data_IF_441374509984
#
_entry.id   IF_441374509984
#
_cell.length_a   1.000
_cell.length_b   1.000
_cell.length_c   1.000
_cell.angle_alpha   90.00
_cell.angle_beta   90.00
_cell.angle_gamma   90.00
#
_symmetry.space_group_name_H-M   'P 1'
#
loop_
_entity.id
_entity.type
_entity.pdbx_description
1 polymer ?
#
# COMPACT_ATOMS: atom_id res chain seq x y z
N UNK A 1 27.58 5.16 -88.00
CA UNK A 1 27.86 6.23 -86.89
C UNK A 1 26.64 5.91 -85.95
N UNK A 2 26.83 4.65 -85.04
CA UNK A 2 26.03 4.13 -83.73
C UNK A 2 26.17 4.63 -82.41
N UNK A 3 24.69 5.37 -82.17
CA UNK A 3 25.15 6.32 -81.09
C UNK A 3 24.74 5.26 -79.54
N UNK A 4 25.23 5.06 -78.62
CA UNK A 4 24.91 4.40 -77.64
C UNK A 4 24.35 5.44 -76.63
N UNK A 5 22.75 4.47 -76.28
CA UNK A 5 22.55 5.52 -74.99
C UNK A 5 23.03 4.81 -73.57
N UNK A 6 23.69 5.60 -72.35
CA UNK A 6 23.87 5.23 -71.46
C UNK A 6 22.45 5.53 -70.53
N UNK A 7 21.92 3.99 -70.07
CA UNK A 7 20.99 4.46 -68.89
C UNK A 7 21.67 4.08 -67.57
N UNK A 8 21.30 5.67 -67.13
CA UNK A 8 21.47 5.52 -65.25
C UNK A 8 20.49 5.19 -64.75
N UNK A 9 21.10 4.36 -63.85
CA UNK A 9 19.75 3.75 -63.12
C UNK A 9 20.56 4.35 -61.47
N UNK A 10 19.20 5.89 -61.27
CA UNK A 10 19.28 5.87 -60.19
C UNK A 10 18.61 5.02 -59.03
N UNK A 11 19.48 4.80 -58.03
CA UNK A 11 18.72 3.43 -56.56
C UNK A 11 18.46 4.92 -55.49
N UNK A 12 17.51 4.77 -55.64
CA UNK A 12 16.50 5.94 -54.54
C UNK A 12 16.51 4.62 -53.15
N UNK A 13 17.41 5.18 -52.24
CA UNK A 13 17.81 4.21 -51.00
C UNK A 13 16.27 4.84 -50.30
N UNK A 14 15.22 3.93 -49.64
CA UNK A 14 14.04 4.73 -48.74
C UNK A 14 14.99 4.26 -47.49
N UNK A 15 15.65 5.10 -46.68
CA UNK A 15 16.03 5.14 -45.40
C UNK A 15 14.73 5.17 -44.35
N UNK A 16 13.92 3.96 -44.48
CA UNK A 16 12.81 3.59 -43.17
C UNK A 16 13.11 3.51 -41.83
N UNK A 17 12.93 5.24 -42.04
CA UNK A 17 12.83 5.39 -40.08
C UNK A 17 12.03 4.53 -39.25
N UNK A 18 12.78 3.36 -38.62
CA UNK A 18 12.24 2.75 -37.81
C UNK A 18 11.81 3.59 -36.68
N UNK A 19 10.63 3.79 -36.68
CA UNK A 19 9.69 4.31 -35.04
C UNK A 19 10.40 3.15 -34.14
N UNK A 20 11.29 3.51 -33.14
CA UNK A 20 10.86 2.78 -32.25
C UNK A 20 9.73 2.97 -30.90
N UNK A 21 9.09 1.96 -31.47
CA UNK A 21 7.74 2.01 -30.34
C UNK A 21 8.54 2.32 -28.91
N UNK A 22 8.26 3.59 -28.48
CA UNK A 22 8.64 3.95 -27.17
C UNK A 22 7.85 3.16 -26.06
N UNK A 23 8.78 1.78 -25.79
CA UNK A 23 8.40 0.73 -24.94
C UNK A 23 7.69 1.72 -23.79
N UNK A 24 6.31 0.87 -23.28
CA UNK A 24 5.74 2.04 -21.92
C UNK A 24 6.86 1.84 -20.56
N UNK A 25 6.75 3.02 -19.82
CA UNK A 25 7.50 2.72 -18.56
C UNK A 25 7.06 1.50 -17.65
N UNK A 26 7.64 0.61 -17.36
CA UNK A 26 7.17 -0.64 -16.62
C UNK A 26 8.08 -0.59 -15.36
N UNK A 27 6.78 -0.62 -14.58
CA UNK A 27 7.35 -0.65 -12.83
C UNK A 27 7.09 -1.69 -12.16
N UNK A 28 8.81 -1.97 -11.70
CA UNK A 28 8.53 -2.80 -10.66
C UNK A 28 7.79 -2.47 -9.15
N UNK A 29 7.66 -3.28 -8.10
CA UNK A 29 7.26 -3.10 -6.92
C UNK A 29 8.27 -2.01 -6.26
N UNK A 30 7.85 -0.39 -5.70
CA UNK A 30 8.27 0.22 -4.98
C UNK A 30 9.27 -0.32 -3.69
N UNK A 31 8.78 -1.50 -3.32
CA UNK A 31 8.87 -2.33 -1.49
C UNK A 31 9.59 -3.73 -1.86
N UNK A 32 10.44 -3.67 -0.86
CA UNK A 32 10.44 -5.35 -0.72
C UNK A 32 9.95 -6.45 -0.06
N UNK A 33 8.57 -6.16 -0.42
CA UNK A 33 7.09 -6.59 -0.04
C UNK A 33 6.79 -7.78 -1.03
N UNK A 34 5.74 -8.57 -0.17
CA UNK A 34 4.84 -9.91 -0.83
C UNK A 34 3.24 -8.69 -0.79
N UNK A 35 3.05 -8.13 -2.24
CA UNK A 35 1.08 -7.55 -2.13
C UNK A 35 0.58 -8.78 -1.83
N UNK A 36 -0.25 -8.03 -0.93
CA UNK A 36 -1.49 -9.00 -0.52
C UNK A 36 -1.37 -9.72 0.45
N UNK A 37 0.23 -10.05 1.26
CA UNK A 37 0.71 -10.61 2.26
C UNK A 37 1.57 -10.24 3.27
N UNK A 38 2.37 -9.69 2.62
CA UNK A 38 3.35 -8.29 3.50
C UNK A 38 3.19 -7.01 3.16
N UNK A 39 2.18 -6.42 2.66
CA UNK A 39 2.15 -4.81 2.70
C UNK A 39 0.78 -4.93 1.69
N UNK A 40 -0.06 -3.99 1.02
CA UNK A 40 -1.30 -3.74 1.42
C UNK A 40 -1.32 -2.42 -0.02
N UNK A 41 -1.94 -2.60 -1.12
CA UNK A 41 -2.96 -0.78 -1.56
C UNK A 41 -3.47 -0.09 -0.50
N UNK A 42 -3.26 0.45 0.06
CA UNK A 42 -4.79 1.43 1.32
C UNK A 42 -5.27 2.14 0.14
N UNK A 43 -4.23 2.93 -0.63
CA UNK A 43 -5.28 4.27 -1.40
C UNK A 43 -4.84 3.92 -2.70
N UNK A 44 -5.61 4.31 -3.91
CA UNK A 44 -5.33 4.58 -5.04
C UNK A 44 -4.89 5.84 -5.45
N UNK A 45 -5.01 6.67 -6.64
CA UNK A 45 -4.98 8.12 -6.93
C UNK A 45 -6.28 8.69 -7.40
N UNK A 46 -6.52 9.58 -6.90
CA UNK A 46 -7.95 10.06 -7.20
C UNK A 46 -8.26 10.39 -8.42
N UNK A 47 -9.24 10.48 -8.89
CA UNK A 47 -9.41 10.21 -10.40
C UNK A 47 -10.77 11.17 -10.74
N UNK A 48 -11.43 11.97 -9.88
CA UNK A 48 -12.56 13.00 -9.80
C UNK A 48 -12.04 13.87 -9.78
N UNK A 49 -12.13 14.91 -10.42
CA UNK A 49 -11.66 15.96 -10.84
C UNK A 49 -12.26 16.87 -9.80
N UNK A 50 -13.29 16.64 -9.26
CA UNK A 50 -14.28 17.70 -8.21
C UNK A 50 -14.31 17.17 -6.59
N UNK A 51 -14.94 18.02 -5.97
CA UNK A 51 -14.95 17.36 -4.54
C UNK A 51 -14.71 15.96 -3.85
N UNK A 52 -15.42 15.21 -5.19
CA UNK A 52 -15.36 14.03 -4.60
C UNK A 52 -14.47 13.01 -5.20
N UNK A 53 -14.04 12.32 -4.29
CA UNK A 53 -12.77 10.92 -4.49
C UNK A 53 -13.01 9.78 -4.83
N UNK A 54 -12.69 9.42 -6.09
CA UNK A 54 -12.80 7.93 -6.88
C UNK A 54 -11.39 7.39 -7.56
N UNK A 55 -11.54 5.95 -7.09
CA UNK A 55 -10.03 5.39 -7.52
C UNK A 55 -10.41 4.70 -8.87
N UNK A 56 -9.75 4.27 -9.74
CA UNK A 56 -9.32 3.72 -11.15
C UNK A 56 -10.21 2.79 -11.61
N UNK A 57 -11.46 2.27 -9.99
CA UNK A 57 -12.32 1.53 -10.24
C UNK A 57 -13.91 2.06 -10.40
N UNK A 58 -13.59 3.54 -10.01
CA UNK A 58 -14.79 4.25 -9.35
C UNK A 58 -15.69 3.88 -7.84
N UNK A 59 -14.17 3.30 -7.22
CA UNK A 59 -14.61 2.73 -5.67
C UNK A 59 -13.78 4.48 -4.50
N UNK A 60 -14.49 3.55 -3.67
CA UNK A 60 -13.85 4.85 -2.70
C UNK A 60 -12.49 4.55 -1.80
N UNK A 61 -11.65 3.95 -2.60
CA UNK A 61 -10.14 3.86 -1.82
C UNK A 61 -9.20 4.31 -2.30
N UNK A 62 -9.73 5.94 -2.31
CA UNK A 62 -8.69 7.25 -2.31
C UNK A 62 -9.78 7.98 -1.38
N UNK A 63 -8.88 9.25 -1.35
CA UNK A 63 -9.38 10.83 -0.98
C UNK A 63 -9.15 11.64 -2.07
N UNK A 64 -10.28 12.46 -1.86
CA UNK A 64 -10.22 14.18 -2.69
C UNK A 64 -8.34 14.25 -2.84
N UNK A 65 -7.68 14.57 -4.07
CA UNK A 65 -6.64 15.16 -3.94
C UNK A 65 -5.60 14.29 -3.82
N UNK A 66 -6.17 12.81 -3.97
CA UNK A 66 -4.75 11.57 -3.90
C UNK A 66 -3.81 11.68 -4.84
N UNK A 67 -2.72 12.06 -4.85
CA UNK A 67 -1.66 11.76 -6.53
C UNK A 67 -1.62 10.73 -6.63
N UNK A 68 -1.02 9.72 -5.33
CA UNK A 68 -0.34 8.33 -5.29
C UNK A 68 -0.94 7.34 -5.35
N UNK A 69 -0.41 6.51 -5.07
CA UNK A 69 -0.79 5.14 -4.27
C UNK A 69 0.08 4.68 -3.18
N UNK A 70 -0.67 4.64 -1.93
CA UNK A 70 -0.51 3.82 -1.08
C UNK A 70 0.08 2.99 -0.36
N UNK A 71 1.29 1.93 -0.42
CA UNK A 71 1.70 0.92 -0.05
C UNK A 71 1.56 0.78 1.50
N UNK A 72 0.73 0.30 2.42
CA UNK A 72 0.86 0.14 3.44
C UNK A 72 1.34 -1.42 3.77
N UNK A 73 2.40 -1.19 5.45
CA UNK A 73 2.81 -2.71 6.19
C UNK A 73 2.03 -2.20 7.08
N UNK A 74 2.41 -4.05 7.59
CA UNK A 74 1.38 -4.25 9.16
C UNK A 74 1.50 -3.34 9.97
N UNK A 75 3.18 -2.73 10.53
CA UNK A 75 3.03 -1.77 11.22
C UNK A 75 4.14 -1.07 10.82
N UNK A 76 4.40 -0.33 12.17
CA UNK A 76 6.02 0.52 12.54
C UNK A 76 6.74 -0.20 11.93
N UNK A 77 7.47 -1.42 13.45
CA UNK A 77 8.28 -2.42 13.26
C UNK A 77 8.94 -2.97 11.42
N UNK A 78 7.43 -3.42 10.80
CA UNK A 78 7.87 -4.11 9.82
C UNK A 78 8.20 -3.11 9.00
N UNK A 79 7.62 -1.74 9.19
CA UNK A 79 8.05 -0.44 8.29
C UNK A 79 9.51 -0.07 8.42
N UNK A 80 10.22 -0.24 9.33
CA UNK A 80 11.39 -0.36 9.95
C UNK A 80 12.47 -1.41 9.54
N UNK A 81 12.10 -2.45 9.26
CA UNK A 81 12.28 -3.61 9.29
C UNK A 81 12.69 -4.02 7.10
N UNK A 82 12.98 -5.12 7.34
CA UNK A 82 13.63 -5.50 5.60
C UNK A 82 12.12 -5.33 4.50
N UNK A 83 11.27 -5.54 4.83
CA UNK A 83 10.16 -5.02 4.52
C UNK A 83 9.57 -3.90 4.23
N UNK A 84 9.92 -2.61 4.57
CA UNK A 84 9.94 -1.50 4.30
C UNK A 84 11.06 -0.78 3.63
N UNK A 85 12.14 -1.53 3.23
CA UNK A 85 13.22 -0.81 2.55
C UNK A 85 12.63 -0.91 0.92
N UNK A 86 12.43 0.54 0.44
CA UNK A 86 12.05 1.32 -0.72
C UNK A 86 12.98 1.06 -1.75
N UNK A 87 12.95 0.75 -2.88
CA UNK A 87 13.32 0.42 -4.08
C UNK A 87 12.70 1.30 -5.25
N UNK A 88 13.61 1.29 -6.18
CA UNK A 88 13.57 2.69 -7.65
C UNK A 88 12.67 1.62 -8.42
N UNK A 89 11.39 2.14 -8.79
CA UNK A 89 10.57 1.37 -9.52
C UNK A 89 10.67 0.50 -10.98
N UNK A 90 11.51 1.94 -11.14
CA UNK A 90 12.31 1.80 -12.62
C UNK A 90 13.63 2.44 -12.74
N UNK A 91 14.42 1.69 -13.72
CA UNK A 91 15.67 2.55 -14.15
C UNK A 91 15.65 3.94 -14.23
N UNK A 92 16.85 4.99 -13.66
CA UNK A 92 16.43 6.71 -14.16
C UNK A 92 17.69 7.13 -13.20
N UNK A 93 17.67 8.53 -13.19
CA UNK A 93 18.29 9.46 -12.42
C UNK A 93 17.81 10.59 -11.11
N UNK A 94 18.27 10.26 -10.30
CA UNK A 94 17.90 11.08 -9.28
C UNK A 94 17.53 12.49 -9.56
N UNK A 95 16.57 13.48 -9.13
CA UNK A 95 16.25 14.51 -9.32
C UNK A 95 16.61 15.42 -8.58
N UNK A 96 15.73 14.85 -7.19
CA UNK A 96 16.16 15.87 -5.97
C UNK A 96 15.57 14.66 -4.84
N UNK A 97 16.27 15.04 -3.28
CA UNK A 97 16.08 14.47 -2.13
C UNK A 97 15.83 15.25 -1.04
N UNK A 98 15.06 14.86 -0.39
CA UNK A 98 14.86 15.15 1.52
C UNK A 98 15.08 14.24 2.44
N UNK A 99 15.54 14.34 3.54
CA UNK A 99 16.17 13.50 3.94
C UNK A 99 16.65 13.81 5.48
N UNK A 100 15.84 15.06 5.83
CA UNK A 100 16.39 15.39 7.58
C UNK A 100 15.12 15.82 8.48
N UNK A 101 13.67 15.73 7.70
CA UNK A 101 12.69 16.07 8.24
C UNK A 101 12.52 14.73 9.10
N UNK A 102 11.58 15.00 10.49
CA UNK A 102 11.29 14.08 11.56
C UNK A 102 10.37 13.00 11.18
N UNK A 103 10.57 11.67 12.30
CA UNK A 103 9.77 10.76 11.41
C UNK A 103 8.84 11.10 12.89
N UNK A 104 7.22 11.83 12.86
CA UNK A 104 6.42 12.13 14.05
C UNK A 104 5.06 12.25 13.49
N UNK A 105 4.28 11.59 13.51
CA UNK A 105 2.93 11.41 13.12
C UNK A 105 2.30 12.68 13.28
N UNK A 106 1.12 13.02 12.26
CA UNK A 106 0.52 14.22 12.06
C UNK A 106 -0.68 14.52 13.35
N UNK A 107 -0.76 12.84 13.42
CA UNK A 107 -1.86 13.03 15.21
C UNK A 107 -0.98 13.95 16.19
N UNK A 108 0.28 14.23 16.24
CA UNK A 108 0.81 14.88 17.25
C UNK A 108 1.51 16.11 17.30
N UNK A 109 1.67 16.34 15.96
CA UNK A 109 1.93 17.69 15.62
C UNK A 109 1.30 18.70 15.02
N UNK A 110 -0.23 17.68 14.60
CA UNK A 110 -1.18 18.50 13.28
C UNK A 110 -0.40 18.89 11.68
N UNK A 111 -1.54 18.76 10.64
CA UNK A 111 -1.21 19.02 9.65
C UNK A 111 -0.30 20.63 9.44
N UNK A 112 -0.58 21.93 10.30
CA UNK A 112 -0.11 22.68 9.83
C UNK A 112 1.63 22.90 10.32
N UNK A 113 1.78 21.91 10.60
CA UNK A 113 3.60 21.77 11.11
C UNK A 113 4.25 21.56 9.60
N UNK A 114 3.88 20.90 8.87
CA UNK A 114 4.15 19.71 7.45
C UNK A 114 3.72 20.51 6.24
N UNK A 115 2.96 21.74 6.42
CA UNK A 115 2.57 22.36 5.24
C UNK A 115 3.24 23.14 4.26
N UNK A 116 3.33 22.83 2.86
CA UNK A 116 4.32 23.01 1.93
C UNK A 116 5.81 22.01 1.85
N UNK A 117 5.18 20.61 2.50
CA UNK A 117 6.44 19.57 3.10
C UNK A 117 5.78 18.65 3.42
N UNK A 118 4.45 18.54 2.97
CA UNK A 118 3.65 17.07 2.85
C UNK A 118 4.15 15.80 2.72
N UNK A 119 5.07 15.64 1.71
CA UNK A 119 6.08 14.71 1.31
C UNK A 119 6.76 13.85 2.94
N UNK A 120 7.39 15.14 3.24
CA UNK A 120 8.13 14.57 4.29
C UNK A 120 9.62 14.13 3.30
N UNK A 121 10.38 13.21 4.32
CA UNK A 121 11.21 12.48 3.35
C UNK A 121 11.06 11.96 2.24
N UNK A 122 11.97 12.18 1.09
CA UNK A 122 11.80 11.16 -0.10
C UNK A 122 12.70 11.70 -1.18
N UNK A 123 12.48 11.52 -2.53
CA UNK A 123 13.08 11.50 -3.59
C UNK A 123 12.58 11.69 -4.62
N UNK A 124 12.90 12.08 -5.56
CA UNK A 124 12.41 12.17 -7.02
C UNK A 124 12.83 11.46 -8.38
N UNK A 125 12.61 10.75 -9.07
CA UNK A 125 13.44 9.67 -9.96
C UNK A 125 13.12 10.02 -11.61
N UNK A 126 13.86 10.58 -12.26
CA UNK A 126 13.20 10.75 -13.73
C UNK A 126 13.55 9.75 -14.75
N UNK A 127 13.00 9.39 -15.19
CA UNK A 127 12.45 7.95 -16.69
C UNK A 127 12.40 8.56 -17.80
N UNK A 128 12.60 7.81 -18.90
CA UNK A 128 12.37 7.95 -20.20
C UNK A 128 10.81 8.84 -20.14
N UNK A 129 10.49 9.47 -21.51
CA UNK A 129 9.10 9.71 -21.73
C UNK A 129 8.68 10.76 -20.95
N UNK A 130 9.40 11.26 -20.08
CA UNK A 130 8.88 12.80 -19.26
C UNK A 130 8.10 11.72 -18.64
N UNK A 131 8.33 11.07 -17.86
CA UNK A 131 7.59 10.11 -16.35
C UNK A 131 8.82 10.34 -15.24
N UNK A 132 8.55 10.41 -14.61
CA UNK A 132 8.94 10.73 -12.65
C UNK A 132 8.24 9.84 -11.28
N UNK A 133 8.95 9.49 -11.06
CA UNK A 133 8.61 8.66 -9.78
C UNK A 133 8.42 9.63 -8.44
N UNK A 134 7.90 9.72 -7.68
CA UNK A 134 8.44 10.42 -6.24
C UNK A 134 8.04 9.29 -5.28
N UNK A 135 8.84 8.96 -4.24
CA UNK A 135 8.73 8.15 -3.07
C UNK A 135 8.37 8.99 -1.87
N UNK A 136 7.76 9.21 -1.12
CA UNK A 136 7.27 9.55 0.37
C UNK A 136 7.10 8.97 1.58
N UNK A 137 7.28 9.81 2.66
CA UNK A 137 7.33 9.55 4.09
C UNK A 137 8.24 8.50 4.79
N UNK A 138 9.11 8.87 3.89
CA UNK A 138 10.75 7.88 4.04
C UNK A 138 11.41 8.15 5.71
N UNK A 139 12.13 7.54 6.03
CA UNK A 139 12.26 8.03 7.35
C UNK A 139 13.39 8.36 7.26
N UNK A 140 13.63 9.42 8.56
CA UNK A 140 14.81 10.75 8.60
C UNK A 140 16.26 9.47 8.52
N UNK A 141 16.31 10.51 7.60
CA UNK A 141 18.53 9.42 7.48
C UNK A 141 18.28 8.69 6.42
N UNK A 142 17.50 7.72 5.67
CA UNK A 142 17.27 6.38 5.26
C UNK A 142 17.52 6.57 3.89
N UNK A 143 17.43 7.71 3.28
CA UNK A 143 17.91 8.00 1.82
C UNK A 143 19.48 7.54 1.25
N UNK A 144 19.59 6.77 0.31
CA UNK A 144 20.66 6.01 0.24
C UNK A 144 21.43 7.09 -1.16
N UNK A 145 20.48 7.32 -1.96
CA UNK A 145 21.28 7.65 -3.18
C UNK A 145 21.21 9.64 -3.16
N UNK A 146 22.32 9.85 -4.13
CA UNK A 146 22.13 11.33 -3.89
C UNK A 146 21.37 11.68 -5.42
N UNK A 147 21.39 13.20 -5.39
CA UNK A 147 20.91 14.36 -6.97
C UNK A 147 21.86 13.45 -8.31
N UNK A 148 21.23 13.64 -9.21
CA UNK A 148 21.98 13.09 -10.85
C UNK A 148 22.44 11.63 -10.52
N UNK A 149 22.66 11.01 -9.76
CA UNK A 149 23.18 9.64 -9.30
C UNK A 149 21.73 8.71 -10.49
N UNK A 150 22.88 7.63 -11.31
CA UNK A 150 21.69 6.82 -11.92
C UNK A 150 21.35 6.04 -10.87
N UNK A 151 20.10 4.95 -11.27
CA UNK A 151 19.38 4.17 -10.25
C UNK A 151 18.97 2.78 -11.67
N UNK A 152 19.20 2.18 -10.78
CA UNK A 152 18.23 0.46 -11.64
C UNK A 152 16.95 0.34 -10.82
N UNK A 153 16.47 -0.51 -11.86
CA UNK A 153 15.38 -0.98 -10.94
C UNK A 153 15.41 -1.89 -10.19
N UNK A 154 14.59 -1.39 -8.90
CA UNK A 154 14.98 -2.90 -7.75
C UNK A 154 16.35 -2.31 -6.70
N UNK A 155 16.81 -0.93 -7.22
CA UNK A 155 17.84 -0.82 -6.33
C UNK A 155 17.25 -0.38 -4.96
N UNK A 156 17.58 -0.20 -4.07
CA UNK A 156 17.37 -0.21 -2.89
C UNK A 156 17.86 1.77 -2.35
N UNK A 157 16.26 2.57 -1.92
CA UNK A 157 16.92 4.38 -2.21
C UNK A 157 16.33 4.49 -1.18
N UNK A 158 16.03 3.51 0.28
CA UNK A 158 15.33 4.17 1.47
C UNK A 158 15.02 3.08 2.06
N UNK A 159 14.16 3.58 3.30
CA UNK A 159 13.25 3.05 3.96
C UNK A 159 12.04 3.86 4.48
N UNK A 160 11.07 2.92 4.43
CA UNK A 160 9.60 3.97 4.80
C UNK A 160 9.38 4.43 6.30
N UNK A 161 8.80 5.42 6.30
CA UNK A 161 9.43 6.31 7.62
C UNK A 161 7.88 6.50 7.78
N UNK A 162 7.81 7.73 8.73
CA UNK A 162 6.45 8.42 9.61
C UNK A 162 6.54 9.78 8.91
N UNK A 163 7.85 10.33 8.31
CA UNK A 163 7.88 11.83 7.97
C UNK A 163 6.38 12.15 6.64
N UNK A 164 6.65 13.71 7.20
CA UNK A 164 5.71 14.56 6.55
C UNK A 164 4.06 14.22 6.73
N UNK A 165 3.02 14.68 6.26
CA UNK A 165 1.70 14.77 5.85
C UNK A 165 1.09 13.20 6.38
N UNK A 166 1.36 12.50 6.96
CA UNK A 166 1.14 11.20 7.26
C UNK A 166 0.38 10.77 8.87
N UNK A 167 -0.10 10.09 9.29
CA UNK A 167 -0.63 9.12 10.87
C UNK A 167 -0.40 7.85 11.14
N UNK A 168 0.54 6.98 9.85
CA UNK A 168 0.52 5.60 10.03
C UNK A 168 1.99 5.68 9.00
N UNK A 169 3.06 4.74 9.19
CA UNK A 169 3.93 4.25 8.23
C UNK A 169 3.24 3.77 6.94
N UNK A 170 3.82 4.06 6.04
CA UNK A 170 3.59 4.05 4.81
C UNK A 170 4.57 4.23 3.43
N UNK A 171 4.50 4.19 2.13
CA UNK A 171 5.24 4.43 1.21
C UNK A 171 3.75 5.35 0.29
N UNK A 172 3.89 6.22 0.09
CA UNK A 172 3.14 7.34 -0.71
C UNK A 172 3.79 7.04 -1.70
N UNK A 173 3.25 6.37 -3.20
CA UNK A 173 4.32 6.28 -4.02
C UNK A 173 3.53 7.54 -5.48
N UNK A 174 4.00 8.28 -6.26
CA UNK A 174 3.57 8.98 -7.31
C UNK A 174 4.04 8.84 -8.66
N UNK A 175 3.07 8.45 -9.60
CA UNK A 175 3.86 8.48 -11.07
C UNK A 175 3.30 9.47 -11.44
N UNK A 176 4.54 10.55 -12.08
CA UNK A 176 3.84 11.70 -13.25
C UNK A 176 4.49 11.46 -14.66
N UNK A 177 3.55 12.14 -15.71
CA UNK A 177 3.92 12.16 -16.67
C UNK A 177 4.11 13.56 -17.45
N UNK A 178 4.56 14.26 -17.91
CA UNK A 178 5.19 16.05 -17.86
C UNK A 178 4.20 16.16 -16.80
N UNK A 179 4.95 16.15 -15.60
CA UNK A 179 4.76 16.84 -14.45
C UNK A 179 3.40 16.73 -13.67
N UNK A 180 2.06 16.65 -14.50
CA UNK A 180 1.03 14.92 -13.96
C UNK A 180 0.80 14.28 -13.90
N UNK A 181 0.58 14.02 -12.22
CA UNK A 181 -0.15 12.61 -11.86
C UNK A 181 -0.88 11.85 -12.90
N UNK A 182 -0.64 10.34 -12.78
CA UNK A 182 -0.54 9.59 -13.30
C UNK A 182 -1.01 7.96 -12.80
N UNK A 183 -2.36 7.54 -12.94
CA UNK A 183 -2.53 6.18 -12.09
C UNK A 183 -2.14 4.95 -12.73
N UNK A 184 -1.02 4.40 -12.14
CA UNK A 184 -0.25 3.31 -12.60
C UNK A 184 -0.94 2.21 -13.01
N UNK A 185 -1.99 1.90 -12.23
CA UNK A 185 -3.38 0.87 -12.27
C UNK A 185 -4.36 1.38 -13.46
N UNK A 186 -4.35 2.43 -14.26
CA UNK A 186 -4.93 2.96 -15.21
C UNK A 186 -4.65 4.28 -15.88
N UNK A 187 -3.89 4.07 -17.25
CA UNK A 187 -2.99 4.82 -17.43
C UNK A 187 -4.65 5.96 -18.43
N UNK A 188 -4.59 7.27 -18.60
CA UNK A 188 -5.84 7.25 -19.33
C UNK A 188 -5.43 7.48 -21.01
N UNK A 189 -6.95 7.26 -21.56
CA UNK A 189 -6.39 7.47 -23.21
C UNK A 189 -6.18 6.27 -23.53
N UNK A 190 -5.83 5.29 -23.01
CA UNK A 190 -6.17 3.15 -23.03
C UNK A 190 -7.87 3.16 -23.48
N UNK A 191 -7.38 2.68 -24.96
CA UNK A 191 -9.24 2.09 -25.01
C UNK A 191 -9.42 1.04 -24.54
N UNK A 192 -8.57 0.26 -23.70
CA UNK A 192 -8.54 -0.98 -22.90
C UNK A 192 -8.88 -1.14 -21.46
N UNK A 193 -9.73 -1.07 -21.24
CA UNK A 193 -9.95 -1.64 -19.30
C UNK A 193 -9.07 -2.65 -19.27
N UNK A 194 -7.77 -2.76 -18.75
CA UNK A 194 -7.11 -4.18 -18.78
C UNK A 194 -5.61 -3.96 -18.35
N UNK A 195 -5.33 -5.24 -18.20
CA UNK A 195 -3.81 -5.51 -18.07
C UNK A 195 -2.43 -4.06 -19.23
N UNK A 196 -3.03 -4.16 -20.57
CA UNK A 196 -2.78 -3.69 -20.88
C UNK A 196 -2.39 -1.26 -20.86
N UNK A 197 -3.58 -1.29 -19.93
CA UNK A 197 -3.57 0.04 -19.56
C UNK A 197 -2.50 0.19 -18.35
N UNK A 198 -1.94 -0.50 -18.04
CA UNK A 198 -1.36 -0.49 -16.39
C UNK A 198 0.16 -0.32 -16.80
N UNK A 199 0.71 0.88 -15.97
CA UNK A 199 2.33 0.73 -15.89
C UNK A 199 3.33 -0.32 -14.87
N UNK A 200 2.36 -1.22 -14.64
CA UNK A 200 2.99 -2.17 -13.83
C UNK A 200 3.49 -2.98 -14.28
N UNK A 201 4.45 -3.95 -14.40
CA UNK A 201 4.99 -4.89 -14.43
C UNK A 201 4.34 -6.38 -14.91
N UNK A 202 4.04 -7.28 -15.62
CA UNK A 202 2.56 -8.03 -16.33
C UNK A 202 2.82 -9.12 -14.87
N UNK A 203 3.97 -9.44 -14.50
CA UNK A 203 4.55 -10.04 -13.13
C UNK A 203 3.38 -9.81 -11.52
N UNK A 204 3.71 -8.87 -11.53
CA UNK A 204 2.53 -8.32 -10.48
C UNK A 204 1.49 -7.89 -10.46
N UNK A 205 0.59 -8.18 -11.32
CA UNK A 205 -0.92 -8.14 -11.80
C UNK A 205 -1.93 -8.72 -11.34
N UNK A 206 -1.48 -10.23 -10.37
CA UNK A 206 -2.27 -11.01 -9.71
C UNK A 206 -2.31 -10.23 -8.61
N UNK A 207 -0.84 -10.12 -8.12
CA UNK A 207 -0.73 -9.79 -6.72
C UNK A 207 -0.93 -8.11 -6.38
N UNK A 208 -1.30 -7.12 -7.49
CA UNK A 208 -1.42 -5.94 -7.18
C UNK A 208 -3.02 -5.80 -7.24
N UNK A 209 -3.59 -6.94 -7.39
CA UNK A 209 -5.33 -6.88 -7.89
C UNK A 209 -6.03 -6.22 -6.47
N UNK A 210 -7.02 -5.56 -7.33
CA UNK A 210 -8.24 -4.53 -6.15
C UNK A 210 -8.50 -5.23 -5.53
N UNK A 211 -8.57 -5.08 -4.43
CA UNK A 211 -9.01 -5.41 -3.15
C UNK A 211 -10.05 -4.53 -2.20
N UNK A 212 -11.54 -4.48 -2.33
CA UNK A 212 -12.54 -3.69 -1.40
C UNK A 212 -11.98 -4.15 0.01
N UNK A 213 -11.49 -3.75 0.91
CA UNK A 213 -11.02 -4.13 2.09
C UNK A 213 -10.12 -5.36 2.50
N UNK A 214 -9.28 -4.61 3.50
CA UNK A 214 -8.30 -6.65 3.42
C UNK A 214 -8.07 -6.23 5.29
N UNK A 215 -7.90 -7.44 5.21
CA UNK A 215 -6.97 -7.64 7.26
C UNK A 215 -5.34 -7.36 7.34
N UNK A 216 -5.24 -6.22 7.59
CA UNK A 216 -3.49 -5.72 7.71
C UNK A 216 -3.20 -6.47 8.99
N UNK A 217 -3.25 -6.77 9.46
CA UNK A 217 -2.82 -7.91 11.11
C UNK A 217 -3.94 -8.01 11.95
N UNK A 218 -3.70 -9.18 12.41
CA UNK A 218 -3.79 -9.70 13.53
C UNK A 218 -3.52 -10.38 14.66
N UNK A 219 -4.45 -10.70 15.78
CA UNK A 219 -3.08 -11.55 16.91
C UNK A 219 -4.30 -12.10 17.77
N UNK A 220 -3.62 -12.92 19.41
CA UNK A 220 -3.94 -12.23 20.64
C UNK A 220 -3.44 -11.61 21.36
N UNK A 221 -3.89 -11.29 22.15
CA UNK A 221 -3.47 -10.17 23.45
C UNK A 221 -3.80 -10.94 24.67
N UNK A 222 -3.26 -10.82 26.29
CA UNK A 222 -3.39 -10.69 27.37
C UNK A 222 -4.25 -9.77 28.37
N UNK A 223 -3.65 -8.53 27.30
CA UNK A 223 -4.61 -7.32 27.67
C UNK A 223 -5.36 -6.34 26.44
N UNK A 224 -5.37 -5.11 27.16
CA UNK A 224 -5.92 -3.68 26.19
C UNK A 224 -4.99 -4.14 25.19
N UNK A 225 -6.28 -3.73 23.72
CA UNK A 225 -5.56 -4.11 22.48
C UNK A 225 -6.02 -2.09 22.17
N UNK A 226 -4.63 -1.35 21.72
CA UNK A 226 -5.55 0.16 21.21
C UNK A 226 -4.45 -0.02 19.76
N UNK A 227 -5.44 0.98 19.00
CA UNK A 227 -4.08 1.34 17.71
C UNK A 227 -2.78 1.44 17.59
N UNK A 228 -2.88 2.39 18.60
CA UNK A 228 -1.21 2.25 18.48
C UNK A 228 -0.13 1.21 19.08
N UNK A 229 -0.46 0.55 20.10
CA UNK A 229 0.15 -0.59 20.40
C UNK A 229 0.28 -1.53 19.13
N UNK A 230 -0.85 -1.85 18.60
CA UNK A 230 -1.04 -2.38 17.26
C UNK A 230 -0.60 -2.01 16.14
N UNK A 231 0.06 -0.58 16.05
CA UNK A 231 0.64 -0.14 14.77
C UNK A 231 2.27 -0.27 15.49
N UNK A 232 2.76 -0.06 16.83
CA UNK A 232 3.77 -0.46 17.23
C UNK A 232 4.27 -1.75 17.51
N UNK A 233 3.54 -3.01 16.86
CA UNK A 233 3.57 -3.88 17.29
C UNK A 233 4.07 -4.77 19.04
N UNK A 234 3.47 -3.35 19.74
CA UNK A 234 3.63 -3.66 20.94
C UNK A 234 2.21 -4.12 21.64
N UNK A 235 1.33 -4.94 21.07
CA UNK A 235 0.34 -5.40 21.88
C UNK A 235 0.73 -6.54 22.87
N UNK A 236 0.25 -6.65 24.04
CA UNK A 236 1.09 -7.66 24.71
C UNK A 236 0.62 -8.81 24.54
N UNK A 237 1.65 -10.10 23.95
CA UNK A 237 1.52 -11.35 23.77
C UNK A 237 0.28 -11.71 24.55
N UNK A 238 -0.12 -12.90 24.40
CA UNK A 238 -0.87 -13.61 25.16
C UNK A 238 -0.15 -14.42 25.94
N UNK A 239 0.07 -14.78 27.13
CA UNK A 239 0.54 -15.55 28.15
C UNK A 239 -0.71 -16.15 29.10
N UNK A 240 0.20 -17.91 29.41
CA UNK A 240 -0.58 -18.58 29.91
C UNK A 240 -1.16 -18.07 31.49
N UNK A 241 -0.86 -16.87 31.97
CA UNK A 241 -1.17 -16.52 33.20
C UNK A 241 -1.71 -14.90 32.93
N UNK A 242 -1.94 -14.62 31.92
CA UNK A 242 -2.50 -13.36 31.95
C UNK A 242 -3.68 -12.83 32.02
N UNK A 243 -4.25 -11.86 32.71
CA UNK A 243 -5.51 -11.48 33.00
C UNK A 243 -6.65 -11.52 32.50
N UNK A 244 -6.33 -11.04 30.98
CA UNK A 244 -7.27 -11.57 29.67
C UNK A 244 -6.98 -12.41 28.64
N UNK A 245 -7.97 -12.64 27.78
CA UNK A 245 -7.59 -13.56 26.47
C UNK A 245 -8.44 -12.49 25.62
N UNK A 246 -8.18 -11.94 24.69
CA UNK A 246 -8.15 -10.95 23.70
C UNK A 246 -7.60 -11.18 21.90
N UNK A 247 -9.02 -11.85 21.78
CA UNK A 247 -8.48 -11.46 20.30
C UNK A 247 -8.28 -10.20 19.64
N UNK A 248 -7.85 -9.85 18.42
CA UNK A 248 -7.85 -8.28 18.08
C UNK A 248 -7.93 -8.58 16.73
N UNK A 249 -8.04 -8.09 15.43
CA UNK A 249 -7.77 -7.50 14.07
C UNK A 249 -8.04 -5.83 13.38
N UNK A 250 -7.00 -5.63 13.09
CA UNK A 250 -6.79 -4.56 12.00
C UNK A 250 -6.77 -4.57 10.74
N UNK A 251 -8.37 -4.17 9.85
CA UNK A 251 -8.42 -4.00 8.51
C UNK A 251 -9.03 -2.55 7.95
N UNK A 252 -8.18 -2.59 7.14
CA UNK A 252 -7.96 -1.21 6.25
C UNK A 252 -8.88 -1.35 5.11
N UNK A 253 -9.38 -0.21 4.50
CA UNK A 253 -10.19 0.13 3.39
C UNK A 253 -11.81 -0.49 3.35
N UNK A 254 -12.10 -0.77 4.88
CA UNK A 254 -14.03 -0.51 4.76
C UNK A 254 -14.25 0.41 4.47
N UNK A 255 -15.66 -0.32 3.31
CA UNK A 255 -16.80 0.42 2.97
C UNK A 255 -17.91 0.91 3.69
N UNK A 256 -18.58 2.15 3.69
CA UNK A 256 -20.03 2.37 4.29
C UNK A 256 -20.76 1.12 3.91
N UNK A 257 -21.35 0.45 5.19
CA UNK A 257 -22.23 -0.49 4.97
C UNK A 257 -22.14 -1.65 5.41
N UNK A 258 -20.25 -1.76 5.62
CA UNK A 258 -19.69 -3.16 5.90
C UNK A 258 -20.28 -3.21 7.65
N UNK A 259 -20.46 -4.71 7.89
CA UNK A 259 -20.25 -4.96 9.15
C UNK A 259 -19.56 -5.67 9.51
N UNK A 260 -18.48 -5.99 10.37
CA UNK A 260 -17.70 -6.43 11.25
C UNK A 260 -18.18 -7.40 12.28
N UNK A 261 -17.64 -8.43 12.52
CA UNK A 261 -17.89 -9.64 13.45
C UNK A 261 -16.25 -10.18 13.83
N UNK A 262 -16.36 -10.36 14.72
CA UNK A 262 -15.43 -11.06 15.72
C UNK A 262 -15.59 -11.83 16.55
N UNK A 263 -15.66 -13.23 16.16
CA UNK A 263 -15.70 -14.83 17.20
C UNK A 263 -14.76 -15.12 17.68
N UNK A 264 -14.42 -15.43 19.21
CA UNK A 264 -13.46 -16.36 19.79
C UNK A 264 -13.84 -17.20 20.02
N UNK A 265 -13.72 -18.48 19.19
CA UNK A 265 -13.88 -20.04 20.26
C UNK A 265 -13.02 -20.67 21.05
N UNK A 266 -13.34 -21.03 22.04
CA UNK A 266 -12.43 -21.93 22.93
C UNK A 266 -12.51 -23.53 22.57
N UNK A 267 -11.22 -24.32 22.77
CA UNK A 267 -10.70 -24.99 22.64
C UNK A 267 -11.64 -26.56 22.63
N UNK A 268 -12.59 -26.52 23.44
CA UNK A 268 -14.06 -27.16 23.04
C UNK A 268 -14.82 -26.66 22.11
N UNK A 269 -14.63 -25.58 20.90
CA UNK A 269 -15.88 -25.36 20.13
C UNK A 269 -16.71 -24.08 20.26
N UNK A 270 -16.63 -23.73 21.57
CA UNK A 270 -18.13 -23.03 22.29
C UNK A 270 -17.02 -21.54 21.87
N UNK A 271 -18.40 -20.61 22.01
CA UNK A 271 -18.02 -18.93 21.32
C UNK A 271 -17.46 -18.82 23.02
N UNK A 272 -16.58 -18.33 22.86
CA UNK A 272 -15.93 -17.72 24.20
C UNK A 272 -16.58 -15.75 24.05
N UNK A 273 -16.40 -15.58 23.26
CA UNK A 273 -16.61 -14.14 23.12
C UNK A 273 -16.98 -13.82 22.12
N UNK A 274 -17.51 -12.85 21.62
CA UNK A 274 -18.47 -12.16 19.97
C UNK A 274 -18.35 -10.55 20.31
N UNK A 275 -17.84 -10.13 18.85
CA UNK A 275 -17.94 -8.76 19.08
C UNK A 275 -18.47 -8.67 17.73
N UNK A 276 -19.64 -7.92 17.27
CA UNK A 276 -20.19 -7.58 16.59
C UNK A 276 -21.05 -6.23 16.24
N UNK A 277 -20.05 -4.86 15.01
CA UNK A 277 -20.43 -3.97 14.78
C UNK A 277 -21.48 -3.43 14.11
N UNK A 278 -22.09 -2.16 14.69
CA UNK A 278 -23.01 -1.58 13.93
C UNK A 278 -22.69 -1.31 12.22
N UNK A 279 -23.27 -1.23 11.41
CA UNK A 279 -23.08 -1.18 9.92
C UNK A 279 -21.82 0.45 9.70
N UNK A 280 -21.27 0.35 9.18
CA UNK A 280 -20.15 1.49 8.94
C UNK A 280 -20.87 2.49 8.50
N UNK A 281 -21.14 4.00 8.59
CA UNK A 281 -21.75 5.49 8.86
C UNK A 281 -20.49 5.77 7.12
N UNK A 282 -19.53 5.65 7.19
CA UNK A 282 -18.14 6.53 6.51
C UNK A 282 -17.55 4.90 6.19
N UNK A 283 -16.24 5.65 5.13
CA UNK A 283 -15.64 3.92 4.65
C UNK A 283 -14.49 4.73 5.81
N UNK A 284 -13.44 3.72 6.14
CA UNK A 284 -12.85 3.52 6.96
C UNK A 284 -10.67 3.12 6.31
N UNK A 285 -10.40 3.97 6.91
CA UNK A 285 -8.98 4.20 6.28
C UNK A 285 -8.42 2.51 7.05
N UNK A 286 -8.69 2.61 8.25
CA UNK A 286 -8.33 1.62 9.11
C UNK A 286 -9.39 1.56 10.01
N UNK A 287 -9.52 0.38 10.75
CA UNK A 287 -10.55 -0.17 11.53
C UNK A 287 -10.43 -1.62 12.90
N UNK A 288 -10.11 -1.15 14.17
CA UNK A 288 -9.37 -2.11 15.07
C UNK A 288 -10.68 -2.51 15.98
N UNK A 289 -11.08 -4.25 15.51
CA UNK A 289 -11.99 -5.01 16.34
C UNK A 289 -11.10 -5.45 17.15
N UNK A 290 -11.89 -5.63 18.43
CA UNK A 290 -11.39 -6.63 19.69
C UNK A 290 -12.66 -7.29 19.97
N UNK A 291 -12.02 -8.64 20.45
CA UNK A 291 -13.12 -8.79 21.99
C UNK A 291 -12.60 -10.20 22.55
N UNK A 292 -12.99 -10.39 23.86
CA UNK A 292 -12.21 -11.59 24.87
C UNK A 292 -12.90 -11.65 25.95
N UNK A 293 -12.28 -12.43 26.40
CA UNK A 293 -12.57 -12.39 27.84
C UNK A 293 -11.79 -12.36 29.22
N UNK A 294 -12.32 -11.97 30.13
CA UNK A 294 -10.84 -11.52 31.61
C UNK A 294 -10.90 -12.86 32.05
N UNK A 295 -9.78 -13.28 32.62
CA UNK A 295 -9.86 -14.34 33.14
C UNK A 295 -10.37 -15.03 34.27
N UNK A 296 -11.08 -16.43 33.89
CA UNK A 296 -11.79 -16.73 35.13
C UNK A 296 -10.86 -17.30 36.44
N UNK A 297 -11.71 -17.54 37.65
CA UNK A 297 -10.66 -17.90 38.62
C UNK A 297 -9.95 -19.53 38.51
N UNK A 298 -10.99 -20.02 37.96
CA UNK A 298 -10.56 -21.75 36.82
C UNK A 298 -9.66 -21.50 36.14
N UNK A 299 -9.15 -20.30 35.54
CA UNK A 299 -8.08 -19.82 34.52
C UNK A 299 -8.19 -20.40 33.40
N UNK A 300 -8.08 -19.83 32.32
CA UNK A 300 -8.34 -20.23 30.89
C UNK A 300 -7.69 -21.57 30.26
N UNK A 301 -9.03 -22.80 29.89
CA UNK A 301 -8.58 -23.90 29.39
C UNK A 301 -7.28 -23.97 28.45
N UNK A 302 -6.19 -25.07 28.93
CA UNK A 302 -5.16 -25.47 27.48
C UNK A 302 -5.49 -25.74 26.47
N UNK A 303 -5.09 -25.72 25.41
CA UNK A 303 -5.72 -25.65 24.11
C UNK A 303 -5.64 -24.79 23.09
N UNK A 304 -6.17 -25.15 21.97
CA UNK A 304 -6.24 -23.52 21.08
C UNK A 304 -7.83 -23.05 20.81
N UNK A 305 -7.43 -21.63 20.60
CA UNK A 305 -8.15 -20.48 20.73
C UNK A 305 -8.32 -20.37 19.70
N UNK A 306 -9.52 -20.10 18.68
CA UNK A 306 -9.56 -20.20 17.35
C UNK A 306 -10.57 -18.33 17.13
N UNK A 307 -9.68 -17.57 16.38
CA UNK A 307 -10.88 -16.17 15.84
C UNK A 307 -11.47 -16.42 14.77
N UNK A 308 -12.46 -15.73 14.13
CA UNK A 308 -12.90 -15.60 13.24
C UNK A 308 -13.19 -14.40 12.75
N UNK A 309 -12.84 -13.62 12.19
CA UNK A 309 -13.37 -12.12 11.32
C UNK A 309 -13.62 -12.25 10.11
N UNK A 310 -15.28 -11.65 10.36
CA UNK A 310 -16.18 -11.48 8.79
C UNK A 310 -16.42 -10.41 8.87
N UNK A 311 -16.68 -9.68 7.17
CA UNK A 311 -16.78 -8.42 7.20
C UNK A 311 -18.17 -9.05 6.18
N UNK A 312 -18.98 -8.66 6.44
CA UNK A 312 -20.77 -8.69 5.44
C UNK A 312 -20.84 -7.28 4.60
N UNK A 313 -21.03 -7.54 3.39
CA UNK A 313 -20.70 -6.08 2.51
C UNK A 313 -22.51 -6.03 1.94
N UNK A 314 -23.58 -5.52 2.17
CA UNK A 314 -24.71 -6.01 0.81
C UNK A 314 -25.08 -7.31 1.14
N UNK A 315 -24.82 -8.38 2.61
CA UNK A 315 -25.65 -9.43 3.02
C UNK A 315 -24.43 -10.55 2.23
N UNK A 316 -23.22 -9.78 1.86
CA UNK A 316 -22.47 -10.97 1.31
C UNK A 316 -21.10 -10.78 1.96
N UNK A 317 -20.69 -12.29 2.18
CA UNK A 317 -19.55 -12.07 3.50
C UNK A 317 -18.05 -11.87 2.09
N UNK A 318 -17.71 -10.97 2.52
CA UNK A 318 -16.43 -9.93 1.70
C UNK A 318 -15.33 -10.69 2.19
N UNK A 319 -14.90 -10.59 3.27
CA UNK A 319 -13.61 -10.60 4.47
C UNK A 319 -13.90 -11.60 5.37
N UNK A 320 -13.19 -13.10 4.98
CA UNK A 320 -13.37 -14.22 6.33
C UNK A 320 -11.70 -14.06 6.73
N UNK A 321 -11.46 -13.86 7.93
CA UNK A 321 -10.03 -14.24 8.56
C UNK A 321 -10.13 -14.69 9.46
N UNK A 322 -9.21 -15.26 9.77
CA UNK A 322 -8.92 -16.85 10.67
C UNK A 322 -7.76 -17.28 10.86
N UNK A 323 -7.33 -16.71 12.65
CA UNK A 323 -6.20 -16.89 13.37
C UNK A 323 -6.70 -17.66 14.41
N UNK A 324 -5.60 -18.38 15.38
CA UNK A 324 -5.40 -18.96 16.13
C UNK A 324 -4.47 -18.75 17.26
N UNK A 325 -4.57 -18.58 18.46
CA UNK A 325 -3.61 -18.77 19.51
C UNK A 325 -3.42 -20.55 20.48
N UNK A 326 -2.43 -20.99 20.95
CA UNK A 326 -2.41 -21.97 21.55
C UNK A 326 -2.26 -21.57 23.36
N UNK A 327 -2.61 -21.87 24.40
CA UNK A 327 -2.40 -21.91 25.73
C UNK A 327 -2.06 -23.08 26.28
N UNK A 328 -0.77 -22.98 27.14
CA UNK A 328 -0.31 -24.64 27.52
C UNK A 328 -0.79 -25.14 28.36
#
# INVERSE_FOLDING_TARGET
MRASRVFACLLVTILGSMRASADLLRLQLPLACEPGRTCFVQYYVDRDPGPAARDFTGGSQTYDRHDGTDFRLPSSVAAAGPLGAVRAAAAGTVLRIRNDAPDVSVRETGLAKVAGVECGNGLVIAHADSYDTQYCHLAQGSVTVRPNEVVTAGQVIGHVGLSGATEFSHLHFTVRRAGRPVDPFAIEGSAQIGRDASLWDESLGASLRYRSGTVLNSGFSDGPVTMEAVEADAASPLGARGESLVAWVRAISLEVGDVQRLVVRAPDGQILAENRLSPLANPRAQSLVFTGKRRPAEGFRAGTYEATYEVVRAGRVVIVHRFVATLP
#
